data_IF_230111932543
#
_entry.id   IF_230111932543
#
_cell.length_a   1.000
_cell.length_b   1.000
_cell.length_c   1.000
_cell.angle_alpha   90.00
_cell.angle_beta   90.00
_cell.angle_gamma   90.00
#
_symmetry.space_group_name_H-M   'P 1'
#
loop_
_entity.id
_entity.type
_entity.pdbx_description
1 polymer ?
#
# COMPACT_ATOMS: atom_id res chain seq x y z
N UNK A 1 9.74 -0.62 38.98
CA UNK A 1 9.33 -2.04 38.00
C UNK A 1 9.16 -1.44 36.99
N UNK A 2 9.40 -1.02 35.74
CA UNK A 2 8.69 -0.38 34.57
C UNK A 2 8.79 -1.52 33.50
N UNK A 3 7.79 -2.39 33.26
CA UNK A 3 7.44 -3.33 31.94
C UNK A 3 8.29 -3.41 30.69
N UNK A 4 9.22 -3.88 30.86
CA UNK A 4 10.17 -4.29 29.33
C UNK A 4 8.63 -5.71 29.15
N UNK A 5 7.74 -5.20 28.23
CA UNK A 5 7.39 -6.09 27.09
C UNK A 5 7.81 -5.83 25.96
N UNK A 6 9.15 -7.01 25.29
CA UNK A 6 9.04 -7.45 24.17
C UNK A 6 8.45 -7.16 23.00
N UNK A 7 9.21 -6.19 22.06
CA UNK A 7 8.81 -5.70 20.74
C UNK A 7 8.60 -6.79 20.19
N UNK A 8 7.77 -8.41 20.28
CA UNK A 8 7.39 -9.12 18.78
C UNK A 8 6.58 -8.20 18.23
N UNK A 9 7.06 -8.01 16.43
CA UNK A 9 6.11 -7.30 15.71
C UNK A 9 4.69 -7.26 15.36
N UNK A 10 3.99 -7.08 16.55
CA UNK A 10 2.14 -7.10 16.17
C UNK A 10 2.13 -5.58 15.60
N UNK A 11 2.10 -5.42 14.44
CA UNK A 11 1.82 -4.51 13.65
C UNK A 11 -0.28 -3.95 14.57
N UNK A 12 -0.06 -2.50 15.04
CA UNK A 12 -0.75 -2.10 15.47
C UNK A 12 -1.99 -2.81 14.77
N UNK A 13 -3.62 -2.54 15.33
CA UNK A 13 -4.96 -2.91 14.53
C UNK A 13 -4.64 -1.73 13.77
N UNK A 14 -5.05 -0.38 13.39
CA UNK A 14 -4.85 0.28 12.92
C UNK A 14 -3.60 0.20 11.01
N UNK A 15 -2.95 -0.09 11.78
CA UNK A 15 -1.95 -0.84 10.52
C UNK A 15 -2.12 -1.97 9.81
N UNK A 16 -3.23 -3.11 10.94
CA UNK A 16 -3.56 -4.11 10.11
C UNK A 16 -4.46 -3.87 9.32
N UNK A 17 -5.71 -3.15 9.81
CA UNK A 17 -6.47 -2.36 8.75
C UNK A 17 -6.03 -1.80 7.59
N UNK A 18 -5.22 -0.82 7.47
CA UNK A 18 -4.73 -0.10 6.54
C UNK A 18 -4.32 -1.17 5.34
N UNK A 19 -3.15 -2.15 6.17
CA UNK A 19 -3.02 -3.10 5.41
C UNK A 19 -4.39 -4.22 4.24
N UNK A 20 -4.93 -4.56 5.29
CA UNK A 20 -6.33 -4.88 4.44
C UNK A 20 -7.23 -3.88 3.76
N UNK A 21 -7.13 -2.83 3.65
CA UNK A 21 -7.22 -1.82 2.68
C UNK A 21 -6.15 -1.28 1.72
N UNK A 22 -5.13 -1.79 2.20
CA UNK A 22 -4.23 -1.81 0.90
C UNK A 22 -4.73 -3.06 -0.39
N UNK A 23 -4.92 -3.95 0.34
CA UNK A 23 -5.09 -4.91 -0.24
C UNK A 23 -6.77 -5.37 -0.95
N UNK A 24 -7.40 -4.62 -0.70
CA UNK A 24 -8.48 -4.80 -0.54
C UNK A 24 -9.44 -6.09 -0.61
N UNK A 25 -8.76 -6.44 0.97
CA UNK A 25 -9.35 -7.65 1.81
C UNK A 25 -10.89 -6.96 2.60
N UNK A 26 -11.62 -7.01 2.27
CA UNK A 26 -12.71 -6.44 2.70
C UNK A 26 -13.24 -7.46 4.11
N UNK A 27 -13.03 -8.85 4.04
CA UNK A 27 -12.87 -9.76 4.76
C UNK A 27 -12.44 -9.71 6.66
N UNK A 28 -10.66 -9.53 5.98
CA UNK A 28 -10.06 -8.39 6.74
C UNK A 28 -9.86 -7.10 7.69
N UNK A 29 -11.24 -6.40 6.93
CA UNK A 29 -10.91 -4.63 7.35
C UNK A 29 -12.18 -5.64 8.52
N UNK A 30 -13.33 -6.06 7.55
CA UNK A 30 -14.62 -6.91 8.90
C UNK A 30 -14.26 -6.96 10.04
N UNK A 31 -13.45 -7.98 10.09
CA UNK A 31 -13.00 -8.88 11.18
C UNK A 31 -12.14 -8.22 12.23
N UNK A 32 -11.06 -7.11 11.62
CA UNK A 32 -10.61 -5.88 12.26
C UNK A 32 -11.61 -5.46 13.26
N UNK A 33 -12.46 -4.87 12.33
CA UNK A 33 -13.49 -3.61 13.06
C UNK A 33 -14.07 -4.33 14.32
N UNK A 34 -14.69 -5.64 14.23
CA UNK A 34 -15.28 -6.42 14.94
C UNK A 34 -14.67 -7.13 15.87
N UNK A 35 -13.65 -7.57 15.72
CA UNK A 35 -11.90 -7.41 16.68
C UNK A 35 -11.82 -5.99 17.55
N UNK A 36 -11.58 -4.67 16.81
CA UNK A 36 -11.04 -3.52 17.81
C UNK A 36 -12.15 -2.98 17.66
N UNK A 37 -13.88 -3.01 18.01
CA UNK A 37 -14.50 -1.62 18.46
C UNK A 37 -13.92 -0.81 19.13
N UNK A 38 -14.13 0.47 18.07
CA UNK A 38 -13.95 2.07 18.70
C UNK A 38 -12.60 2.38 18.45
N UNK A 39 -11.65 1.60 17.65
CA UNK A 39 -9.78 1.61 17.52
C UNK A 39 -9.56 2.79 15.90
N UNK A 40 -11.18 2.10 15.18
CA UNK A 40 -10.52 3.13 13.44
C UNK A 40 -11.74 4.38 13.50
N UNK A 41 -10.95 5.17 13.21
CA UNK A 41 -11.64 6.57 12.45
C UNK A 41 -12.57 6.07 12.21
N UNK A 42 -14.09 7.51 11.93
CA UNK A 42 -14.74 7.10 10.97
C UNK A 42 -14.31 7.48 9.60
N UNK A 43 -13.41 8.04 9.27
CA UNK A 43 -12.67 7.89 8.10
C UNK A 43 -12.03 6.48 7.40
N UNK A 44 -12.02 5.61 8.26
CA UNK A 44 -11.37 4.06 8.18
C UNK A 44 -12.39 3.45 7.71
N UNK A 45 -13.33 3.55 8.75
CA UNK A 45 -14.91 3.02 8.02
C UNK A 45 -15.85 3.30 7.00
N UNK A 46 -15.62 4.68 6.58
CA UNK A 46 -16.22 5.19 5.34
C UNK A 46 -15.78 4.52 4.08
N UNK A 47 -14.54 4.40 4.55
CA UNK A 47 -13.66 3.98 2.73
C UNK A 47 -13.71 2.49 2.90
N UNK A 48 -14.23 1.86 4.20
CA UNK A 48 -14.09 0.52 3.65
C UNK A 48 -15.85 0.21 3.37
N UNK A 49 -16.83 0.91 3.55
CA UNK A 49 -18.29 0.71 2.93
C UNK A 49 -18.55 1.37 1.21
N UNK A 50 -17.50 2.21 1.27
CA UNK A 50 -17.28 2.49 -0.13
C UNK A 50 -16.45 1.80 -1.03
N UNK A 51 -15.51 0.81 -0.56
CA UNK A 51 -15.00 -0.39 -1.47
C UNK A 51 -15.62 -1.20 -1.17
N UNK A 52 -16.96 -1.76 0.01
CA UNK A 52 -17.77 -2.63 -0.03
C UNK A 52 -18.47 -2.30 -1.49
N UNK A 53 -19.36 -1.38 -1.76
CA UNK A 53 -19.73 -0.62 -2.90
C UNK A 53 -18.35 -1.12 -3.88
N UNK A 54 -18.95 -2.21 -4.92
CA UNK A 54 -18.03 -2.72 -5.66
C UNK A 54 -17.73 -1.49 -6.47
N UNK A 55 -16.24 -1.10 -7.05
CA UNK A 55 -15.85 -0.02 -7.39
C UNK A 55 -16.99 0.18 -8.80
N UNK A 56 -17.47 -0.58 -9.74
CA UNK A 56 -18.45 -0.35 -10.67
C UNK A 56 -19.72 0.62 -9.97
N UNK A 57 -20.28 1.06 -11.66
CA UNK A 57 -21.52 1.63 -11.42
C UNK A 57 -22.71 1.21 -10.69
N UNK A 58 -22.97 -0.32 -10.74
CA UNK A 58 -23.84 -0.87 -9.48
C UNK A 58 -23.41 -0.67 -8.58
N UNK A 59 -22.37 -1.30 -7.75
CA UNK A 59 -22.28 -0.56 -6.68
C UNK A 59 -22.71 0.71 -5.92
N UNK A 60 -22.07 1.62 -6.45
CA UNK A 60 -22.12 3.03 -6.11
C UNK A 60 -24.03 3.70 -6.78
N UNK A 61 -24.24 2.81 -7.25
CA UNK A 61 -26.03 3.20 -7.06
C UNK A 61 -26.91 2.25 -6.38
N UNK A 62 -26.05 1.17 -6.02
CA UNK A 62 -26.34 0.37 -4.88
C UNK A 62 -26.54 1.17 -3.29
N UNK A 63 -25.15 1.50 -3.11
CA UNK A 63 -24.75 2.82 -1.87
C UNK A 63 -25.64 3.72 -1.50
N UNK A 64 -25.89 4.41 -2.96
CA UNK A 64 -26.95 5.65 -2.99
C UNK A 64 -28.10 4.88 -2.62
N UNK A 65 -28.69 3.95 -2.95
CA UNK A 65 -30.23 3.64 -2.84
C UNK A 65 -30.43 2.92 -1.43
N UNK A 66 -29.22 2.67 -0.75
CA UNK A 66 -28.73 2.37 0.72
C UNK A 66 -29.00 3.72 1.90
N UNK A 67 -28.06 4.40 1.21
CA UNK A 67 -28.21 5.80 2.19
C UNK A 67 -29.22 6.64 2.06
N UNK A 68 -29.68 7.01 0.47
CA UNK A 68 -30.74 7.76 0.01
C UNK A 68 -32.50 6.94 -0.13
N UNK A 69 -32.29 6.15 -0.06
CA UNK A 69 -33.22 5.26 -0.34
C UNK A 69 -34.88 5.66 0.74
N UNK A 70 -35.62 6.59 -0.53
CA UNK A 70 -36.56 7.13 0.40
C UNK A 70 -36.81 8.56 0.52
N UNK A 71 -35.25 8.90 0.46
CA UNK A 71 -35.53 10.17 1.17
C UNK A 71 -35.32 11.57 -0.32
N UNK A 72 -35.74 12.53 0.02
CA UNK A 72 -35.55 13.57 -0.55
C UNK A 72 -34.43 13.77 -1.23
N UNK A 73 -34.23 14.45 -2.55
CA UNK A 73 -32.60 14.86 -2.88
C UNK A 73 -31.95 15.87 -2.25
N UNK A 74 -32.40 16.52 -1.21
CA UNK A 74 -31.95 17.40 0.06
C UNK A 74 -31.98 16.69 1.15
N UNK A 75 -32.86 15.63 1.43
CA UNK A 75 -32.42 14.79 2.12
C UNK A 75 -31.15 14.03 2.34
N UNK A 76 -31.21 13.30 1.05
CA UNK A 76 -30.13 12.33 0.69
C UNK A 76 -28.68 13.54 0.58
N UNK A 77 -28.57 14.25 0.30
CA UNK A 77 -27.59 15.25 0.34
C UNK A 77 -27.03 15.56 1.82
N UNK A 78 -28.07 15.95 2.54
CA UNK A 78 -27.87 16.29 4.25
C UNK A 78 -27.07 14.60 4.69
N UNK A 79 -27.70 13.64 4.11
CA UNK A 79 -27.03 12.50 4.91
C UNK A 79 -25.74 11.80 4.60
N UNK A 80 -25.24 12.25 3.08
CA UNK A 80 -24.10 12.12 2.39
C UNK A 80 -23.13 13.34 3.33
N UNK A 81 -23.37 14.33 3.15
CA UNK A 81 -22.21 15.34 3.52
C UNK A 81 -22.45 15.20 5.17
N UNK A 82 -23.60 14.64 5.72
CA UNK A 82 -23.03 14.31 7.58
C UNK A 82 -22.06 13.10 7.64
N UNK A 83 -21.92 11.66 6.51
CA UNK A 83 -21.39 10.95 6.63
C UNK A 83 -20.36 11.62 6.02
N UNK A 84 -19.73 12.06 5.16
CA UNK A 84 -19.11 12.44 4.76
C UNK A 84 -18.06 13.56 5.81
N UNK A 85 -18.63 14.83 6.63
CA UNK A 85 -17.85 15.95 7.41
C UNK A 85 -17.64 14.89 8.52
N UNK A 86 -18.22 13.83 9.05
CA UNK A 86 -17.72 12.78 10.12
C UNK A 86 -16.29 12.07 9.84
N UNK A 87 -15.59 12.30 8.61
CA UNK A 87 -14.50 11.39 7.91
C UNK A 87 -13.30 12.24 7.40
N UNK A 88 -13.88 13.77 6.76
CA UNK A 88 -12.70 14.67 6.85
C UNK A 88 -13.22 16.04 6.16
N UNK A 89 -13.31 17.27 6.61
CA UNK A 89 -13.80 18.23 6.03
C UNK A 89 -13.40 18.80 4.46
N UNK A 90 -12.83 17.99 4.01
CA UNK A 90 -12.13 18.41 2.41
C UNK A 90 -12.97 17.53 1.87
N UNK A 91 -13.05 15.87 1.86
CA UNK A 91 -14.07 15.00 1.11
C UNK A 91 -15.53 16.34 0.75
N UNK A 92 -15.72 16.77 1.28
CA UNK A 92 -16.92 18.27 0.98
C UNK A 92 -17.04 18.69 0.28
N UNK A 93 -15.82 19.48 0.10
CA UNK A 93 -15.65 20.82 -1.14
C UNK A 93 -15.83 20.13 -2.43
N UNK A 94 -15.76 18.98 -2.42
CA UNK A 94 -15.18 17.77 -4.05
C UNK A 94 -16.88 17.32 -4.30
N UNK A 95 -17.40 16.84 -2.89
CA UNK A 95 -18.88 16.46 -3.29
C UNK A 95 -20.01 17.36 -3.42
N UNK A 96 -19.71 18.45 -2.36
CA UNK A 96 -20.81 19.56 -2.09
C UNK A 96 -21.38 20.51 -3.39
N UNK A 97 -20.61 20.50 -4.38
CA UNK A 97 -20.94 21.36 -5.60
C UNK A 97 -21.34 20.37 -6.74
N UNK A 98 -21.83 18.87 -6.55
CA UNK A 98 -22.22 17.97 -7.46
C UNK A 98 -23.41 17.58 -7.43
N UNK A 99 -24.03 17.74 -5.90
CA UNK A 99 -25.33 17.25 -5.47
C UNK A 99 -26.47 18.14 -6.46
N UNK A 100 -26.11 19.33 -6.31
CA UNK A 100 -27.17 20.22 -7.40
C UNK A 100 -27.92 19.66 -8.22
N UNK A 101 -27.18 18.98 -8.92
CA UNK A 101 -27.45 18.41 -10.81
C UNK A 101 -28.45 17.34 -10.69
N UNK A 102 -29.94 17.21 -10.07
CA UNK A 102 -30.03 15.78 -9.77
C UNK A 102 -30.07 14.84 -11.44
N UNK A 103 -30.14 13.88 -11.54
CA UNK A 103 -30.03 12.89 -12.63
C UNK A 103 -28.73 12.72 -13.22
N UNK A 104 -28.62 11.60 -13.82
CA UNK A 104 -27.13 10.68 -14.23
C UNK A 104 -25.77 11.85 -14.55
N UNK A 105 -25.85 12.83 -14.68
CA UNK A 105 -25.08 14.14 -14.46
C UNK A 105 -24.37 13.95 -12.91
N UNK A 106 -25.24 14.18 -11.82
CA UNK A 106 -24.71 13.92 -10.60
C UNK A 106 -24.07 12.54 -10.19
N UNK A 107 -24.43 11.54 -10.71
CA UNK A 107 -23.84 10.33 -10.67
C UNK A 107 -22.21 10.32 -11.51
N UNK A 108 -22.19 10.98 -12.53
CA UNK A 108 -20.62 11.69 -13.17
C UNK A 108 -19.54 12.21 -11.87
N UNK A 109 -20.23 13.32 -11.63
CA UNK A 109 -19.66 14.43 -10.83
C UNK A 109 -19.61 13.98 -9.90
N UNK A 110 -20.31 12.89 -9.04
CA UNK A 110 -19.61 12.34 -7.85
C UNK A 110 -18.76 10.94 -7.72
N UNK A 111 -18.81 10.13 -9.06
CA UNK A 111 -17.66 9.48 -9.69
C UNK A 111 -16.56 10.17 -9.69
N UNK A 112 -16.63 11.80 -10.80
CA UNK A 112 -14.91 12.80 -10.24
C UNK A 112 -14.86 12.91 -8.92
N UNK A 113 -15.75 13.42 -8.19
CA UNK A 113 -15.44 13.35 -7.05
C UNK A 113 -14.87 12.73 -5.85
N UNK A 114 -14.78 11.56 -6.26
CA UNK A 114 -14.43 10.45 -5.35
C UNK A 114 -12.93 10.05 -6.26
N UNK A 115 -13.06 10.36 -7.12
CA UNK A 115 -11.59 10.18 -8.30
C UNK A 115 -10.81 11.21 -7.66
N UNK A 116 -11.45 12.51 -6.99
CA UNK A 116 -10.42 13.25 -7.05
C UNK A 116 -9.88 13.59 -5.43
N UNK A 117 -11.30 13.03 -4.52
CA UNK A 117 -11.11 12.64 -2.97
C UNK A 117 -10.07 11.49 -3.07
N UNK A 118 -10.41 10.47 -3.83
CA UNK A 118 -9.02 8.86 -3.64
C UNK A 118 -7.78 9.86 -3.96
N UNK A 119 -7.86 10.35 -4.79
CA UNK A 119 -6.08 10.91 -5.39
C UNK A 119 -5.39 12.30 -4.03
N UNK A 120 -6.45 12.72 -3.52
CA UNK A 120 -5.95 13.68 -2.42
C UNK A 120 -5.74 12.85 -1.08
N UNK A 121 -6.56 11.65 -1.10
CA UNK A 121 -6.58 10.99 -0.11
C UNK A 121 -5.24 9.74 0.32
N UNK A 122 -5.09 9.24 -1.38
CA UNK A 122 -4.22 8.89 -1.98
C UNK A 122 -2.85 9.88 -1.68
N UNK A 123 -2.74 10.47 -1.42
CA UNK A 123 -1.19 11.61 -1.35
C UNK A 123 -1.36 12.05 -0.19
N UNK A 124 -2.29 12.51 0.65
CA UNK A 124 -2.11 12.37 2.30
C UNK A 124 -1.97 11.22 3.37
N UNK A 125 -2.34 10.29 2.68
CA UNK A 125 -2.21 8.89 3.75
C UNK A 125 -1.80 7.46 3.12
N UNK A 126 -1.82 7.59 1.90
CA UNK A 126 -0.95 6.54 1.29
C UNK A 126 -0.30 6.94 0.13
N UNK A 127 0.27 7.83 0.31
CA UNK A 127 1.93 8.07 -0.13
C UNK A 127 1.87 8.00 -1.78
N UNK A 128 1.23 8.67 -2.75
CA UNK A 128 1.69 8.62 -4.02
C UNK A 128 2.38 9.95 -4.59
N UNK A 129 3.35 9.81 -4.94
CA UNK A 129 4.26 10.38 -5.62
C UNK A 129 5.43 11.52 -5.48
N UNK A 130 5.46 11.64 -4.48
CA UNK A 130 7.29 11.91 -4.10
C UNK A 130 8.38 10.98 -4.72
N UNK A 131 8.84 11.09 -5.98
CA UNK A 131 10.08 9.81 -6.23
C UNK A 131 10.91 9.67 -5.35
N UNK A 132 10.76 8.25 -4.80
CA UNK A 132 11.61 7.63 -3.61
C UNK A 132 13.18 8.39 -4.01
N UNK A 133 13.84 8.99 -3.08
CA UNK A 133 15.19 9.42 -3.66
C UNK A 133 16.30 8.59 -3.35
N UNK A 134 16.75 8.54 -3.84
CA UNK A 134 18.27 7.68 -3.15
C UNK A 134 19.71 7.98 -3.90
N UNK A 135 20.57 7.49 -3.30
CA UNK A 135 21.97 8.46 -4.26
C UNK A 135 22.00 7.64 -5.43
N UNK A 136 21.78 6.41 -5.28
CA UNK A 136 22.09 4.94 -6.09
C UNK A 136 20.59 5.62 -7.19
N UNK A 137 21.00 5.87 -8.34
CA UNK A 137 20.37 5.91 -9.26
C UNK A 137 19.34 4.73 -9.83
N UNK A 138 19.96 3.34 -9.67
CA UNK A 138 19.52 2.06 -10.23
C UNK A 138 18.15 1.97 -8.63
N UNK A 139 18.55 1.74 -7.70
CA UNK A 139 17.88 1.82 -6.81
C UNK A 139 16.72 2.63 -6.49
N UNK A 140 16.94 4.31 -6.84
CA UNK A 140 15.65 5.11 -7.10
C UNK A 140 15.28 4.68 -8.41
N UNK A 141 15.58 4.32 -9.49
CA UNK A 141 14.90 3.85 -10.54
C UNK A 141 13.80 2.73 -10.54
N UNK A 142 14.20 1.92 -9.37
CA UNK A 142 13.74 0.45 -9.82
C UNK A 142 12.34 0.48 -8.06
N UNK A 143 12.87 1.63 -6.71
CA UNK A 143 11.66 1.76 -6.01
C UNK A 143 10.78 2.92 -6.96
N UNK A 144 10.95 3.76 -7.69
CA UNK A 144 9.87 4.72 -8.20
C UNK A 144 8.94 3.45 -9.60
N UNK A 145 9.98 2.66 -10.37
CA UNK A 145 8.69 1.81 -11.30
C UNK A 145 7.97 1.38 -10.63
N UNK A 146 8.35 0.32 -9.66
CA UNK A 146 7.58 -0.35 -8.78
C UNK A 146 6.82 0.28 -7.96
N UNK A 147 6.84 1.78 -7.79
CA UNK A 147 5.84 2.32 -6.84
C UNK A 147 4.74 2.68 -8.24
N UNK A 148 5.18 2.76 -9.28
CA UNK A 148 4.61 3.26 -10.31
C UNK A 148 2.79 2.13 -11.15
N UNK A 149 3.75 0.69 -11.06
CA UNK A 149 2.98 -0.25 -11.41
C UNK A 149 2.33 -0.90 -10.47
N UNK A 150 2.74 -0.77 -9.39
CA UNK A 150 2.18 -1.73 -8.12
C UNK A 150 2.19 -0.26 -6.88
N UNK A 151 1.30 0.76 -7.41
CA UNK A 151 1.44 1.42 -5.77
C UNK A 151 0.98 1.18 -4.69
N UNK A 152 1.82 1.99 -3.62
CA UNK A 152 2.01 1.13 -2.09
C UNK A 152 2.82 -0.18 -1.78
N UNK A 153 3.25 -0.75 -2.91
CA UNK A 153 4.09 -2.03 -2.95
C UNK A 153 5.43 -1.17 -1.97
N UNK A 154 6.02 -0.19 -2.69
CA UNK A 154 7.29 0.17 -1.99
C UNK A 154 7.46 1.04 -0.70
N UNK A 155 7.55 1.13 0.76
CA UNK A 155 7.70 1.42 2.13
C UNK A 155 9.06 2.50 1.36
N UNK A 156 9.74 2.33 0.93
CA UNK A 156 11.11 2.92 1.18
C UNK A 156 12.43 2.50 0.65
N UNK A 157 13.12 3.28 0.34
CA UNK A 157 14.66 2.98 -0.18
C UNK A 157 16.08 3.47 1.11
N UNK A 158 16.88 2.65 0.68
CA UNK A 158 18.22 2.78 2.16
C UNK A 158 17.32 2.76 3.39
N UNK A 159 16.36 2.02 3.41
CA UNK A 159 15.91 1.64 5.08
C UNK A 159 16.90 0.94 5.80
N UNK A 160 17.31 1.48 6.86
CA UNK A 160 17.69 0.76 7.98
C UNK A 160 17.25 -0.97 8.29
N UNK A 161 17.44 -1.87 8.72
CA UNK A 161 17.22 -3.19 8.60
C UNK A 161 18.23 -3.61 10.04
N UNK A 162 17.82 -4.40 11.08
CA UNK A 162 18.73 -4.63 12.19
C UNK A 162 17.95 -5.84 12.73
N UNK A 163 19.03 -6.69 13.15
CA UNK A 163 18.86 -8.15 13.38
C UNK A 163 19.89 -8.62 13.84
N UNK A 164 19.67 -10.00 14.53
CA UNK A 164 21.18 -10.97 15.08
C UNK A 164 21.98 -9.83 15.38
N UNK A 165 21.72 -8.79 16.34
CA UNK A 165 23.13 -7.75 16.58
C UNK A 165 23.89 -6.93 15.39
N UNK A 166 23.10 -6.89 14.33
CA UNK A 166 24.00 -6.31 12.67
C UNK A 166 23.05 -5.24 12.42
N UNK A 167 23.51 -4.86 11.49
CA UNK A 167 22.76 -3.72 11.11
C UNK A 167 23.25 -3.45 9.36
N UNK A 168 22.20 -2.86 8.51
CA UNK A 168 22.42 -3.01 7.14
C UNK A 168 21.37 -1.88 6.65
N UNK A 169 21.58 -1.67 5.17
CA UNK A 169 20.86 -0.55 4.62
C UNK A 169 19.89 -1.71 3.77
N UNK A 170 18.51 -1.62 3.08
CA UNK A 170 17.69 -2.24 2.42
C UNK A 170 17.86 -1.44 1.34
N UNK A 171 18.24 -1.80 0.02
CA UNK A 171 18.18 -0.93 -1.10
C UNK A 171 16.53 -0.09 -1.24
N UNK A 172 15.50 -1.18 -1.05
CA UNK A 172 14.16 -1.09 -1.83
C UNK A 172 13.34 -2.28 -0.66
N UNK A 173 12.46 -1.18 0.65
CA UNK A 173 11.69 -1.98 1.29
C UNK A 173 10.06 -2.22 0.50
N UNK A 174 9.51 -3.29 0.88
CA UNK A 174 8.36 -3.91 0.56
C UNK A 174 7.54 -3.15 1.29
N UNK A 175 6.31 -3.30 1.74
CA UNK A 175 4.96 -3.03 2.74
C UNK A 175 4.81 -4.54 3.17
N UNK A 176 5.12 -5.75 2.58
CA UNK A 176 4.91 -6.91 3.04
C UNK A 176 6.24 -6.89 3.79
N UNK A 177 7.42 -6.55 4.27
CA UNK A 177 8.41 -6.68 4.90
C UNK A 177 9.77 -7.43 4.10
N UNK A 178 9.49 -7.46 2.63
CA UNK A 178 10.68 -8.34 2.00
C UNK A 178 11.31 -7.12 1.49
N UNK A 179 12.56 -7.32 1.49
CA UNK A 179 13.46 -6.24 0.78
C UNK A 179 13.59 -6.57 -0.40
N UNK A 180 14.34 -5.64 -1.55
CA UNK A 180 14.72 -6.00 -2.57
C UNK A 180 16.29 -5.66 -2.58
N UNK A 181 17.14 -5.95 -2.49
CA UNK A 181 18.59 -5.62 -3.29
C UNK A 181 18.69 -5.52 -4.28
N UNK A 182 19.69 -4.02 -4.41
CA UNK A 182 19.32 -4.10 -6.38
C UNK A 182 20.89 -3.97 -6.27
N UNK A 183 21.65 -4.44 -7.43
CA UNK A 183 22.92 -4.67 -8.02
C UNK A 183 23.23 -3.80 -9.62
N UNK A 184 24.13 -2.91 -9.30
CA UNK A 184 24.62 -2.79 -10.48
C UNK A 184 25.74 -3.41 -10.94
N UNK A 185 26.03 -3.86 -12.45
CA UNK A 185 27.21 -4.97 -12.51
C UNK A 185 27.36 -6.13 -12.41
N UNK A 186 28.43 -7.03 -12.65
CA UNK A 186 29.06 -8.12 -12.62
C UNK A 186 28.73 -9.07 -10.91
N UNK A 187 28.02 -8.63 -10.18
CA UNK A 187 28.03 -9.23 -9.11
C UNK A 187 29.29 -9.65 -7.83
N UNK A 188 30.06 -8.98 -8.43
CA UNK A 188 31.37 -9.10 -6.82
C UNK A 188 30.86 -9.01 -5.60
N UNK A 189 30.60 -9.67 -4.83
CA UNK A 189 30.47 -9.34 -3.16
C UNK A 189 28.81 -9.72 -3.03
N UNK A 190 28.06 -9.93 -3.84
CA UNK A 190 26.62 -9.85 -3.60
C UNK A 190 26.22 -11.01 -2.92
N UNK A 191 26.55 -12.47 -2.96
CA UNK A 191 26.27 -13.54 -2.30
C UNK A 191 26.64 -13.35 -0.49
N UNK A 192 27.70 -12.91 -0.29
CA UNK A 192 28.10 -12.39 1.14
C UNK A 192 27.26 -11.23 1.74
N UNK A 193 26.61 -10.22 0.41
CA UNK A 193 25.72 -9.42 1.49
C UNK A 193 24.82 -9.99 1.20
N UNK A 194 23.92 -10.45 0.41
CA UNK A 194 22.44 -10.80 0.13
C UNK A 194 22.58 -12.34 1.23
N UNK A 195 23.53 -12.66 1.65
CA UNK A 195 23.60 -13.73 3.41
C UNK A 195 23.32 -13.19 4.10
N UNK A 196 24.48 -12.19 4.72
CA UNK A 196 24.35 -11.16 5.96
C UNK A 196 22.89 -10.53 5.99
N UNK A 197 21.97 -10.10 5.11
CA UNK A 197 20.73 -9.37 5.13
C UNK A 197 19.89 -10.11 5.11
N UNK A 198 20.03 -11.51 4.70
CA UNK A 198 19.01 -12.90 5.28
C UNK A 198 19.41 -13.53 6.78
N UNK A 199 20.10 -13.10 7.58
CA UNK A 199 20.40 -13.30 8.44
C UNK A 199 20.15 -11.99 9.15
N UNK A 200 20.08 -11.06 8.99
CA UNK A 200 19.48 -9.67 9.64
C UNK A 200 17.90 -9.64 9.63
N UNK A 201 17.80 -10.12 8.78
CA UNK A 201 15.70 -9.98 8.47
C UNK A 201 15.34 -11.25 8.89
N UNK A 202 16.19 -12.43 8.92
CA UNK A 202 15.84 -13.91 9.91
C UNK A 202 15.19 -15.12 8.65
N UNK A 203 15.63 -14.48 7.47
CA UNK A 203 15.03 -15.62 6.44
C UNK A 203 15.31 -15.20 4.74
N UNK A 204 15.65 -16.23 4.03
CA UNK A 204 15.82 -15.66 2.60
C UNK A 204 14.88 -15.66 1.88
N UNK A 205 13.88 -15.61 1.97
CA UNK A 205 12.65 -15.61 1.66
C UNK A 205 12.34 -13.89 1.95
N UNK A 206 12.80 -13.16 2.61
CA UNK A 206 12.33 -11.86 3.06
C UNK A 206 13.85 -11.25 1.75
N UNK A 207 14.34 -11.55 0.89
CA UNK A 207 15.33 -11.02 0.34
C UNK A 207 15.06 -11.41 -1.16
N UNK A 208 14.77 -10.62 -2.30
CA UNK A 208 15.00 -10.46 -3.78
C UNK A 208 16.13 -9.64 -4.00
N UNK A 209 17.20 -10.26 -5.48
CA UNK A 209 17.52 -9.81 -5.44
C UNK A 209 17.49 -9.45 -7.12
N UNK A 210 17.49 -7.75 -7.26
CA UNK A 210 17.35 -7.30 -8.96
C UNK A 210 18.74 -7.08 -8.95
N UNK A 211 19.43 -7.75 -10.19
CA UNK A 211 20.31 -7.18 -10.93
C UNK A 211 20.78 -7.55 -12.18
N UNK A 212 20.34 -6.62 -13.06
CA UNK A 212 20.52 -6.76 -14.39
C UNK A 212 21.38 -7.50 -15.19
N UNK A 213 22.72 -6.90 -14.33
CA UNK A 213 23.71 -6.99 -14.97
C UNK A 213 24.79 -8.21 -14.62
N UNK A 214 24.17 -8.66 -13.94
CA UNK A 214 24.77 -10.23 -12.82
C UNK A 214 25.61 -11.22 -13.69
N UNK A 215 27.01 -11.61 -13.31
CA UNK A 215 27.57 -12.45 -14.00
C UNK A 215 26.48 -13.87 -13.57
N UNK A 216 26.27 -14.57 -14.93
CA UNK A 216 26.03 -16.34 -14.72
C UNK A 216 26.69 -17.15 -13.72
N UNK A 217 27.49 -16.90 -13.17
CA UNK A 217 28.21 -17.69 -12.03
C UNK A 217 27.72 -17.05 -10.44
N UNK A 218 27.98 -15.96 -10.63
CA UNK A 218 27.01 -15.22 -9.34
C UNK A 218 25.33 -15.35 -9.42
N UNK A 219 24.56 -15.52 -10.31
CA UNK A 219 23.45 -15.72 -10.88
C UNK A 219 23.12 -16.74 -10.37
N UNK A 220 23.71 -18.09 -10.89
CA UNK A 220 23.50 -19.40 -10.21
C UNK A 220 23.37 -20.18 -8.65
N UNK A 221 25.02 -19.10 -8.48
CA UNK A 221 24.79 -19.34 -6.59
C UNK A 221 23.75 -19.15 -6.03
N UNK A 222 23.36 -17.80 -6.37
CA UNK A 222 22.01 -17.06 -5.59
C UNK A 222 21.18 -17.80 -5.77
N UNK A 223 20.41 -18.34 -6.64
CA UNK A 223 19.67 -19.10 -7.32
C UNK A 223 19.86 -20.97 -6.18
N UNK A 224 20.89 -21.35 -6.40
CA UNK A 224 21.31 -22.68 -5.73
C UNK A 224 20.96 -22.37 -4.33
N UNK A 225 21.22 -21.18 -3.64
CA UNK A 225 21.41 -21.19 -2.18
C UNK A 225 19.60 -20.39 -1.94
N UNK A 226 18.69 -20.16 -2.76
CA UNK A 226 17.73 -20.19 -2.32
C UNK A 226 16.87 -18.82 -2.83
N UNK A 227 17.42 -17.99 -3.15
CA UNK A 227 17.21 -16.88 -3.71
C UNK A 227 16.56 -16.49 -4.69
N UNK A 228 15.57 -15.65 -4.92
CA UNK A 228 15.16 -15.11 -5.74
C UNK A 228 15.28 -13.93 -6.58
N UNK A 229 15.77 -14.26 -7.66
CA UNK A 229 16.83 -13.16 -8.44
C UNK A 229 16.54 -13.32 -9.57
N UNK A 230 16.47 -11.63 -9.91
CA UNK A 230 15.85 -10.86 -11.11
C UNK A 230 16.78 -10.41 -11.97
N UNK A 231 17.04 -10.69 -13.42
CA UNK A 231 17.59 -9.56 -14.48
C UNK A 231 16.70 -8.90 -14.98
N UNK A 232 15.28 -9.18 -15.50
CA UNK A 232 14.55 -8.20 -15.74
C UNK A 232 13.56 -7.41 -14.80
N UNK A 233 13.60 -6.05 -14.95
CA UNK A 233 12.27 -5.43 -14.65
C UNK A 233 11.08 -5.76 -14.77
N UNK A 234 10.68 -6.33 -15.37
CA UNK A 234 9.05 -6.73 -15.63
C UNK A 234 8.73 -8.24 -15.06
N UNK A 235 9.94 -8.88 -15.46
CA UNK A 235 10.06 -9.97 -14.37
C UNK A 235 9.85 -9.70 -13.00
N UNK A 236 10.49 -8.95 -12.34
CA UNK A 236 10.30 -8.77 -10.94
C UNK A 236 9.08 -7.95 -10.34
N UNK A 237 8.89 -6.93 -11.41
CA UNK A 237 7.10 -6.46 -11.13
C UNK A 237 6.18 -7.82 -11.08
N UNK A 238 6.71 -8.57 -12.12
CA UNK A 238 5.35 -9.54 -12.15
C UNK A 238 5.24 -10.24 -10.92
N UNK A 239 7.03 -10.47 -10.22
CA UNK A 239 6.66 -11.56 -9.21
C UNK A 239 6.33 -10.96 -8.28
N UNK A 240 6.59 -9.74 -7.79
CA UNK A 240 6.08 -8.45 -6.72
C UNK A 240 4.58 -8.48 -6.85
N UNK A 241 3.83 -8.54 -8.11
CA UNK A 241 2.32 -8.91 -8.40
C UNK A 241 1.80 -9.87 -7.31
N UNK A 242 3.02 -11.04 -7.41
CA UNK A 242 1.99 -12.25 -6.90
C UNK A 242 1.88 -12.04 -5.37
N UNK A 243 3.00 -12.19 -5.24
CA UNK A 243 3.46 -11.92 -3.42
C UNK A 243 2.66 -10.58 -2.27
N UNK A 244 1.68 -9.52 -3.22
CA UNK A 244 0.76 -8.52 -3.07
C UNK A 244 -0.66 -8.83 -3.47
#
# INVERSE_FOLDING_TARGET
MVNNEMHLGFKSPSDRYKEALYAGDVAAMEKLQKEFPGVFTSAEKNMSDLRQAELNQAGIERFINEKCGGLSNTQCQTAISNWLTQGDQRALAIFGGTLALGGPSAIRALISAYKAGKEVWDTKYFGRNEPFGSKDPMVNNTANRLNNEIPGAVSGVGVRISGAGRTSDADVMLTNGVMIEVKSGGGTGINSQVAKQAEIMGGKDKIIVYAPDIGGAAQRQLISNGYKVFRNMEDLIKYIKQIF
#
